data_IF_193105366675
#
_entry.id   IF_193105366675
#
_cell.length_a   1.000
_cell.length_b   1.000
_cell.length_c   1.000
_cell.angle_alpha   90.00
_cell.angle_beta   90.00
_cell.angle_gamma   90.00
#
_symmetry.space_group_name_H-M   'P 1'
#
loop_
_entity.id
_entity.type
_entity.pdbx_description
1 polymer ?
#
# COMPACT_ATOMS: atom_id res chain seq x y z
N UNK A 1 4.22 -10.54 -8.61
CA UNK A 1 5.18 -9.69 -9.22
C UNK A 1 5.60 -7.89 -8.93
N UNK A 2 6.79 -7.78 -8.72
CA UNK A 2 6.75 -6.30 -8.07
C UNK A 2 5.89 -5.27 -9.50
N UNK A 3 4.93 -4.51 -8.32
CA UNK A 3 4.24 -3.53 -9.29
C UNK A 3 4.98 -2.34 -9.72
N UNK A 4 5.45 -2.24 -10.88
CA UNK A 4 5.43 -1.29 -11.49
C UNK A 4 4.64 -0.05 -11.67
N UNK A 5 4.84 0.92 -11.31
CA UNK A 5 3.72 2.20 -11.95
C UNK A 5 4.87 2.88 -12.98
N UNK A 6 3.70 3.41 -13.93
CA UNK A 6 4.37 4.10 -14.92
C UNK A 6 3.34 5.08 -15.14
N UNK A 7 4.80 6.50 -14.86
CA UNK A 7 4.23 7.90 -14.60
C UNK A 7 4.57 8.41 -15.76
N UNK A 8 3.36 9.25 -16.55
CA UNK A 8 3.11 9.87 -18.06
C UNK A 8 3.96 10.97 -17.74
N UNK A 9 4.37 11.43 -18.81
CA UNK A 9 5.09 12.69 -19.53
C UNK A 9 4.09 13.89 -18.65
N UNK A 10 2.70 13.90 -19.00
CA UNK A 10 2.04 15.12 -18.22
C UNK A 10 1.93 15.06 -16.84
N UNK A 11 1.73 13.71 -16.50
CA UNK A 11 1.66 13.62 -14.62
C UNK A 11 3.36 13.82 -14.14
N UNK A 12 4.67 13.89 -14.78
CA UNK A 12 5.67 13.65 -14.57
C UNK A 12 5.67 15.63 -14.59
N UNK A 13 5.38 16.36 -15.51
CA UNK A 13 4.96 17.44 -16.07
C UNK A 13 4.73 18.46 -14.67
N UNK A 14 3.58 17.79 -14.10
CA UNK A 14 2.56 18.73 -13.23
C UNK A 14 3.04 18.23 -11.42
N UNK A 15 4.13 17.01 -11.39
CA UNK A 15 4.19 16.42 -10.22
C UNK A 15 5.47 17.51 -9.98
N UNK A 16 6.49 17.38 -11.16
CA UNK A 16 7.71 18.29 -11.18
C UNK A 16 7.29 20.33 -11.50
N UNK A 17 6.07 20.17 -11.62
CA UNK A 17 5.75 21.79 -12.34
C UNK A 17 6.77 22.38 -12.71
N UNK A 18 7.15 21.66 -13.78
CA UNK A 18 7.90 22.07 -15.12
C UNK A 18 7.33 22.14 -16.45
N UNK A 19 8.07 23.20 -17.27
CA UNK A 19 7.15 23.14 -18.71
C UNK A 19 7.45 21.69 -19.38
N UNK A 20 6.84 21.06 -20.59
CA UNK A 20 6.97 20.50 -21.40
C UNK A 20 8.40 20.49 -22.28
N UNK A 21 8.84 21.61 -22.70
CA UNK A 21 10.31 22.04 -22.98
C UNK A 21 11.13 21.71 -22.12
N UNK A 22 11.34 22.51 -20.95
CA UNK A 22 11.78 22.07 -20.03
C UNK A 22 12.47 20.40 -19.53
N UNK A 23 11.20 19.60 -19.38
CA UNK A 23 11.61 18.06 -19.83
C UNK A 23 12.07 17.72 -20.87
N UNK A 24 11.86 18.45 -21.87
CA UNK A 24 12.89 17.91 -23.28
C UNK A 24 14.15 17.92 -22.99
N UNK A 25 14.19 19.20 -22.55
CA UNK A 25 16.28 19.49 -22.42
C UNK A 25 16.54 18.42 -21.22
N UNK A 26 16.00 17.80 -20.64
CA UNK A 26 16.28 17.39 -19.55
C UNK A 26 16.53 15.69 -20.26
N UNK A 27 15.10 15.28 -20.81
CA UNK A 27 15.66 14.16 -21.39
C UNK A 27 16.81 14.14 -22.47
N UNK A 28 17.27 15.55 -23.39
CA UNK A 28 18.32 15.65 -24.36
C UNK A 28 19.48 15.25 -23.78
N UNK A 29 19.44 16.05 -22.29
CA UNK A 29 20.84 15.63 -21.28
C UNK A 29 21.31 14.42 -21.40
N UNK A 30 19.87 13.78 -20.73
CA UNK A 30 20.10 12.33 -20.25
C UNK A 30 20.58 10.84 -21.55
N UNK A 31 20.34 11.86 -22.52
CA UNK A 31 19.78 10.76 -23.81
C UNK A 31 22.16 11.31 -24.36
N UNK A 32 22.34 12.39 -23.90
CA UNK A 32 23.61 12.91 -24.81
C UNK A 32 25.11 11.70 -24.21
N UNK A 33 24.95 11.21 -23.08
CA UNK A 33 26.01 10.76 -22.52
C UNK A 33 25.41 9.59 -21.67
N UNK A 34 25.50 8.14 -21.65
CA UNK A 34 25.09 7.53 -20.45
C UNK A 34 26.07 6.57 -19.96
N UNK A 35 26.79 7.33 -20.17
CA UNK A 35 27.96 6.73 -19.21
C UNK A 35 28.33 7.77 -18.14
N UNK A 36 27.45 9.34 -18.28
CA UNK A 36 27.61 10.34 -17.11
C UNK A 36 26.77 9.84 -15.67
N UNK A 37 27.06 10.88 -14.46
CA UNK A 37 26.96 10.22 -13.38
C UNK A 37 25.26 10.20 -13.20
N UNK A 38 24.86 11.01 -14.28
CA UNK A 38 23.32 11.01 -14.32
C UNK A 38 22.84 10.29 -15.53
N UNK A 39 22.12 9.27 -15.44
CA UNK A 39 22.00 8.07 -16.18
C UNK A 39 20.47 7.96 -15.98
N UNK A 40 19.91 7.56 -17.43
CA UNK A 40 18.50 7.15 -17.46
C UNK A 40 18.27 5.42 -18.12
N UNK A 41 18.29 4.94 -17.95
CA UNK A 41 18.17 3.27 -19.05
C UNK A 41 16.73 3.20 -19.46
N UNK A 42 16.74 3.12 -20.34
CA UNK A 42 15.35 2.44 -21.16
C UNK A 42 14.89 1.15 -20.85
N UNK A 43 13.59 0.73 -20.26
CA UNK A 43 13.17 -0.17 -19.91
C UNK A 43 13.51 -0.59 -18.15
N UNK A 44 13.95 0.40 -17.78
CA UNK A 44 14.57 0.25 -16.05
C UNK A 44 14.25 1.92 -15.45
N UNK A 45 13.83 2.78 -16.32
CA UNK A 45 14.06 4.21 -15.43
C UNK A 45 12.89 4.42 -16.02
N UNK A 46 12.99 4.49 -17.84
CA UNK A 46 11.69 4.82 -18.75
C UNK A 46 11.45 3.93 -19.70
N UNK A 47 10.40 4.09 -20.57
CA UNK A 47 9.63 3.37 -21.72
C UNK A 47 9.56 4.12 -23.08
N UNK A 48 9.65 4.19 -23.99
CA UNK A 48 9.06 5.23 -25.32
C UNK A 48 7.79 4.49 -25.33
N UNK A 49 6.85 5.19 -25.46
CA UNK A 49 5.36 5.13 -26.01
C UNK A 49 5.20 5.60 -26.96
N UNK A 50 5.71 6.72 -27.76
CA UNK A 50 5.59 6.64 -29.31
C UNK A 50 7.29 7.18 -29.40
N UNK A 51 7.96 6.31 -30.41
CA UNK A 51 9.19 6.99 -30.71
C UNK A 51 8.87 7.81 -31.93
N UNK A 52 8.20 8.32 -32.62
CA UNK A 52 7.84 9.21 -33.66
C UNK A 52 7.52 10.77 -32.67
N UNK A 53 7.45 10.70 -31.85
CA UNK A 53 7.05 11.83 -31.18
C UNK A 53 7.86 12.15 -29.67
N UNK A 54 8.51 11.23 -29.34
CA UNK A 54 9.81 11.12 -28.18
C UNK A 54 8.83 10.82 -26.84
N UNK A 55 7.77 10.62 -27.01
CA UNK A 55 6.91 10.56 -25.79
C UNK A 55 7.45 9.28 -25.16
N UNK A 56 7.25 9.62 -23.69
CA UNK A 56 8.09 8.34 -22.61
C UNK A 56 6.85 8.22 -21.50
N UNK A 57 6.99 7.38 -20.57
CA UNK A 57 6.66 6.75 -19.20
C UNK A 57 7.80 6.43 -18.44
N UNK A 58 7.90 7.15 -17.54
CA UNK A 58 8.82 7.05 -16.05
C UNK A 58 8.89 5.79 -15.26
N UNK A 59 9.19 5.07 -14.74
CA UNK A 59 9.67 4.59 -13.43
C UNK A 59 9.03 6.04 -12.33
N UNK A 60 8.95 5.21 -11.23
CA UNK A 60 9.58 5.95 -9.99
C UNK A 60 10.93 6.72 -9.50
N UNK A 61 12.18 5.46 -10.32
CA UNK A 61 13.34 5.93 -9.84
C UNK A 61 14.04 6.62 -10.78
N UNK A 62 13.02 6.20 -12.38
CA UNK A 62 13.45 7.23 -13.61
C UNK A 62 13.14 8.59 -12.93
N UNK A 63 11.56 9.39 -12.57
CA UNK A 63 11.13 10.62 -12.22
C UNK A 63 11.99 11.12 -10.85
N UNK A 64 12.61 9.51 -10.17
CA UNK A 64 13.08 10.91 -8.94
C UNK A 64 14.62 10.98 -9.79
N UNK A 65 15.32 10.60 -10.33
CA UNK A 65 16.33 10.56 -11.04
C UNK A 65 16.39 12.32 -11.56
N UNK A 66 15.12 12.69 -12.61
CA UNK A 66 15.04 13.68 -13.58
C UNK A 66 14.42 14.69 -12.05
N UNK A 67 14.00 14.96 -10.83
CA UNK A 67 13.76 15.54 -10.14
C UNK A 67 15.48 15.48 -9.25
N UNK A 68 15.91 14.65 -8.86
CA UNK A 68 17.51 14.85 -8.39
C UNK A 68 18.43 15.68 -9.51
N UNK A 69 17.83 15.63 -10.62
CA UNK A 69 19.04 16.20 -12.04
C UNK A 69 18.44 17.82 -11.59
N UNK A 70 17.51 17.86 -11.70
CA UNK A 70 16.62 19.44 -11.35
C UNK A 70 17.07 20.19 -10.31
N UNK A 71 17.28 19.06 -9.22
CA UNK A 71 17.60 20.20 -7.99
C UNK A 71 19.69 20.43 -8.17
N UNK A 72 20.10 19.57 -8.71
CA UNK A 72 21.45 19.98 -8.65
C UNK A 72 21.50 20.81 -9.40
N UNK A 73 21.09 21.17 -10.87
CA UNK A 73 21.60 22.55 -11.51
C UNK A 73 20.76 23.18 -11.04
N UNK A 74 19.67 23.68 -10.28
CA UNK A 74 19.23 24.66 -9.70
C UNK A 74 20.55 24.84 -8.26
N UNK A 75 20.97 24.09 -8.33
CA UNK A 75 21.82 24.52 -6.47
C UNK A 75 23.09 25.41 -7.64
N UNK A 76 23.61 24.23 -8.41
CA UNK A 76 24.66 24.94 -9.44
C UNK A 76 24.82 27.06 -10.01
N UNK A 77 23.40 26.98 -10.20
CA UNK A 77 23.00 28.24 -10.67
C UNK A 77 22.99 29.34 -10.06
N UNK A 78 23.06 29.31 -8.73
CA UNK A 78 22.40 30.42 -7.95
C UNK A 78 24.14 31.86 -7.67
N UNK A 79 23.23 32.44 -8.90
CA UNK A 79 23.41 34.04 -9.16
C UNK A 79 22.48 35.31 -9.66
N UNK A 80 21.38 34.43 -10.41
CA UNK A 80 20.04 35.73 -11.22
C UNK A 80 18.75 35.10 -10.63
N UNK A 81 18.52 34.15 -10.18
CA UNK A 81 16.79 33.94 -10.50
C UNK A 81 15.97 33.21 -9.07
N UNK A 82 17.01 34.27 -8.44
CA UNK A 82 16.97 33.84 -6.47
C UNK A 82 15.63 34.59 -6.39
N UNK A 83 14.39 35.60 -6.66
CA UNK A 83 13.48 35.93 -5.86
C UNK A 83 11.88 35.25 -6.17
N UNK A 84 11.42 34.60 -7.30
CA UNK A 84 10.49 33.74 -7.49
C UNK A 84 10.70 32.51 -6.57
N UNK A 85 11.51 31.99 -7.26
CA UNK A 85 11.98 30.38 -7.24
C UNK A 85 12.25 30.04 -5.88
N UNK A 86 12.68 30.47 -4.58
CA UNK A 86 12.61 30.58 -3.24
C UNK A 86 11.42 29.88 -2.57
N UNK A 87 10.64 30.07 -2.87
CA UNK A 87 9.31 29.66 -2.63
C UNK A 87 9.01 28.44 -3.14
N UNK A 88 9.31 28.18 -4.33
CA UNK A 88 8.97 27.59 -4.77
C UNK A 88 9.86 25.81 -5.02
N UNK A 89 11.44 26.17 -4.64
CA UNK A 89 12.49 25.24 -4.21
C UNK A 89 12.04 24.56 -2.65
N UNK A 90 11.96 26.22 -1.71
CA UNK A 90 11.35 25.38 -0.17
C UNK A 90 10.52 24.33 -0.27
N UNK A 91 9.45 24.31 -1.09
CA UNK A 91 8.77 23.03 -1.17
C UNK A 91 8.85 21.77 -1.82
N UNK A 92 9.82 21.98 -2.97
CA UNK A 92 10.38 21.08 -3.58
C UNK A 92 11.39 19.71 -3.24
N UNK A 93 12.38 20.65 -2.42
CA UNK A 93 13.62 20.43 -1.86
C UNK A 93 13.85 18.89 -1.16
N UNK A 94 12.42 19.24 -0.22
CA UNK A 94 11.74 17.51 0.32
C UNK A 94 11.19 16.45 -0.53
N UNK A 95 10.20 17.48 -0.23
CA UNK A 95 8.70 16.68 -0.62
C UNK A 95 8.41 16.25 -1.50
N UNK A 96 8.90 16.44 -3.17
CA UNK A 96 8.55 15.93 -4.15
C UNK A 96 9.72 14.51 -4.71
N UNK A 97 11.19 14.66 -4.50
CA UNK A 97 12.24 13.50 -4.43
C UNK A 97 11.07 11.60 -2.97
N UNK A 98 11.11 12.99 -2.47
CA UNK A 98 10.20 11.75 -1.58
C UNK A 98 8.93 11.47 -1.36
N UNK A 99 8.35 11.84 -2.71
CA UNK A 99 6.66 11.44 -3.10
C UNK A 99 6.85 10.34 -3.52
N UNK A 100 7.90 10.30 -4.44
CA UNK A 100 8.23 9.21 -5.48
C UNK A 100 8.30 7.77 -4.42
N UNK A 101 9.46 8.07 -3.33
CA UNK A 101 9.84 7.23 -2.30
C UNK A 101 8.50 6.87 -1.48
N UNK A 102 7.60 7.47 -1.08
CA UNK A 102 6.84 7.22 -0.19
C UNK A 102 5.70 6.55 -1.12
N UNK A 103 5.21 7.01 -2.32
CA UNK A 103 4.54 6.04 -3.59
C UNK A 103 5.19 4.89 -3.69
N UNK A 104 6.33 4.91 -3.56
CA UNK A 104 6.88 3.26 -3.86
C UNK A 104 6.65 2.27 -2.42
N UNK A 105 7.34 2.84 -1.33
CA UNK A 105 6.59 2.34 0.10
C UNK A 105 5.26 1.84 -0.15
N UNK A 106 4.29 2.60 -0.11
CA UNK A 106 3.07 2.24 -0.32
C UNK A 106 2.58 0.95 -1.09
N UNK A 107 2.98 1.47 -2.01
CA UNK A 107 3.23 0.39 -2.89
C UNK A 107 3.23 -0.84 -2.82
N UNK A 108 4.68 -1.65 -2.24
CA UNK A 108 5.15 -1.94 -1.74
C UNK A 108 5.38 -2.59 -0.41
N UNK A 109 4.67 -2.13 0.67
CA UNK A 109 4.44 -2.70 2.15
C UNK A 109 3.51 -3.73 2.06
N UNK A 110 2.97 -4.60 1.19
CA UNK A 110 1.79 -5.72 1.56
C UNK A 110 2.43 -7.23 2.45
N UNK A 111 3.57 -7.14 2.54
CA UNK A 111 4.30 -7.97 3.77
C UNK A 111 4.34 -7.79 4.68
N UNK A 112 4.26 -6.38 5.37
CA UNK A 112 4.26 -5.66 6.45
C UNK A 112 3.89 -6.64 7.32
N UNK A 113 4.29 -7.15 8.66
CA UNK A 113 3.98 -7.51 9.65
C UNK A 113 5.21 -7.39 10.91
N UNK A 114 3.95 -7.02 12.02
CA UNK A 114 4.67 -7.14 13.25
C UNK A 114 5.19 -8.12 13.90
N UNK A 115 6.14 -8.76 14.88
CA UNK A 115 6.74 -9.83 15.54
C UNK A 115 7.49 -9.16 16.62
N UNK A 116 7.43 -9.67 17.47
CA UNK A 116 8.32 -9.27 18.80
C UNK A 116 8.79 -7.63 18.94
N UNK A 117 7.49 -6.66 18.87
CA UNK A 117 7.21 -5.72 19.02
C UNK A 117 8.14 -4.98 17.56
N UNK A 118 8.66 -5.42 16.32
CA UNK A 118 9.20 -4.90 15.48
C UNK A 118 8.69 -5.34 14.16
N UNK A 119 8.91 -4.21 13.71
CA UNK A 119 8.17 -3.92 12.08
C UNK A 119 9.10 -4.81 11.31
N UNK A 120 8.66 -5.58 10.16
CA UNK A 120 9.30 -6.57 8.97
C UNK A 120 8.65 -6.32 7.48
N UNK A 121 9.59 -6.17 6.77
CA UNK A 121 8.94 -6.44 5.17
C UNK A 121 9.62 -7.53 4.86
N UNK A 122 9.01 -8.10 4.10
CA UNK A 122 9.97 -9.26 3.29
C UNK A 122 10.68 -8.79 2.74
N UNK A 123 11.43 -9.95 1.81
CA UNK A 123 12.66 -9.65 0.65
C UNK A 123 11.87 -9.23 -0.02
N UNK A 124 10.92 -9.70 -0.67
CA UNK A 124 10.06 -9.41 -2.11
C UNK A 124 9.87 -7.90 -2.04
N UNK A 125 8.93 -7.49 -1.10
CA UNK A 125 9.01 -5.72 -1.11
C UNK A 125 10.12 -5.05 -0.92
N UNK A 126 11.19 -5.38 -0.23
CA UNK A 126 12.38 -4.80 0.13
C UNK A 126 13.01 -4.82 -1.77
N UNK A 127 13.15 -6.00 -2.29
CA UNK A 127 13.42 -5.83 -3.31
C UNK A 127 12.76 -4.24 -4.25
N UNK A 128 11.73 -4.46 -4.42
CA UNK A 128 10.98 -3.60 -5.16
C UNK A 128 11.17 -2.12 -4.89
N UNK A 129 10.79 -2.10 -3.01
CA UNK A 129 11.40 -0.21 -2.82
C UNK A 129 12.37 -0.31 -2.97
N UNK A 130 13.65 -0.77 -2.95
CA UNK A 130 14.91 -0.72 -3.53
C UNK A 130 15.29 -0.31 -4.89
N UNK A 131 14.16 -0.84 -5.72
CA UNK A 131 14.18 -1.02 -7.16
C UNK A 131 15.31 -1.71 -7.69
N UNK A 132 15.61 -2.71 -7.27
CA UNK A 132 17.07 -3.56 -7.66
C UNK A 132 16.41 -5.27 -8.11
N UNK A 133 17.65 -6.27 -7.96
CA UNK A 133 16.97 -7.23 -8.12
C UNK A 133 17.31 -8.33 -6.92
N UNK A 134 16.27 -9.37 -6.36
CA UNK A 134 16.84 -10.53 -5.88
C UNK A 134 18.19 -10.79 -5.42
N UNK A 135 19.02 -11.46 -6.14
CA UNK A 135 20.27 -11.88 -6.38
C UNK A 135 21.37 -10.54 -5.69
N UNK A 136 20.93 -9.38 -6.26
CA UNK A 136 21.86 -8.33 -5.96
C UNK A 136 21.86 -7.65 -4.40
N UNK A 137 20.08 -7.61 -4.24
CA UNK A 137 19.92 -7.18 -2.43
C UNK A 137 20.66 -8.73 -1.76
N UNK A 138 20.90 -9.81 -2.09
CA UNK A 138 21.42 -10.93 -1.44
C UNK A 138 23.00 -10.73 -1.05
N UNK A 139 23.83 -9.99 -2.22
CA UNK A 139 25.00 -9.70 -2.65
C UNK A 139 24.93 -8.44 -1.43
N UNK A 140 24.31 -7.09 -1.72
CA UNK A 140 24.24 -5.93 -0.48
C UNK A 140 23.79 -6.78 0.70
N UNK A 141 23.35 -7.78 1.34
CA UNK A 141 23.16 -8.32 2.58
C UNK A 141 24.31 -9.32 2.73
N UNK A 142 24.96 -9.79 2.11
CA UNK A 142 26.41 -10.39 2.53
C UNK A 142 27.42 -9.09 2.61
N UNK A 143 27.63 -8.07 2.06
CA UNK A 143 28.34 -7.15 2.57
C UNK A 143 28.06 -6.14 3.29
N UNK A 144 26.48 -6.24 3.75
CA UNK A 144 26.28 -5.58 5.13
C UNK A 144 26.84 -6.65 6.53
N UNK A 145 27.10 -8.07 5.97
CA UNK A 145 27.14 -8.64 7.51
C UNK A 145 29.08 -8.23 7.63
N UNK A 146 29.73 -7.79 6.89
CA UNK A 146 30.99 -7.37 7.04
C UNK A 146 31.53 -6.31 7.37
N UNK A 147 30.20 -5.03 7.32
CA UNK A 147 30.74 -3.86 7.96
C UNK A 147 30.90 -3.92 9.56
N UNK A 148 31.30 -2.95 9.73
CA UNK A 148 32.01 -2.90 11.49
C UNK A 148 30.44 -2.92 11.94
N UNK A 149 29.23 -2.60 11.90
CA UNK A 149 27.95 -3.00 12.22
C UNK A 149 26.88 -3.89 11.01
N UNK A 150 27.37 -4.89 11.50
CA UNK A 150 26.33 -5.55 10.70
C UNK A 150 25.12 -6.30 11.10
N UNK A 151 24.52 -6.68 10.03
CA UNK A 151 22.72 -6.74 10.46
C UNK A 151 22.83 -7.93 11.33
N UNK A 152 21.79 -7.78 12.87
CA UNK A 152 22.02 -8.39 13.58
C UNK A 152 20.50 -9.65 13.55
N UNK A 153 20.24 -10.99 13.65
CA UNK A 153 19.46 -11.71 13.16
C UNK A 153 18.59 -11.46 15.17
N UNK A 154 16.94 -11.39 14.27
CA UNK A 154 16.09 -10.78 15.16
C UNK A 154 15.92 -9.67 15.60
N UNK A 155 16.79 -8.66 15.09
CA UNK A 155 16.83 -7.28 15.45
C UNK A 155 16.35 -6.15 14.02
N UNK A 156 17.45 -7.18 13.00
CA UNK A 156 17.80 -6.07 11.76
C UNK A 156 17.30 -6.94 10.94
N UNK A 157 17.14 -8.48 10.64
CA UNK A 157 16.29 -9.53 10.10
C UNK A 157 15.90 -10.62 10.51
N UNK A 158 15.04 -11.22 9.83
CA UNK A 158 14.26 -12.43 10.14
C UNK A 158 14.30 -14.02 9.45
N UNK A 159 14.27 -15.06 9.52
CA UNK A 159 14.62 -15.58 8.54
C UNK A 159 13.42 -16.89 8.85
N UNK A 160 12.69 -16.88 10.00
CA UNK A 160 12.31 -17.94 10.80
C UNK A 160 10.26 -17.59 10.59
N UNK A 161 9.90 -16.92 9.92
CA UNK A 161 8.73 -16.13 10.08
C UNK A 161 8.20 -16.73 9.08
N UNK A 162 8.56 -17.44 7.88
CA UNK A 162 8.54 -17.85 6.26
C UNK A 162 9.29 -18.75 5.92
N UNK A 163 9.47 -20.09 5.92
CA UNK A 163 10.49 -20.77 5.49
C UNK A 163 11.06 -20.32 3.98
N UNK A 164 12.85 -20.30 3.84
CA UNK A 164 13.14 -19.77 2.56
C UNK A 164 12.90 -18.38 2.44
N UNK A 165 12.19 -17.65 3.19
CA UNK A 165 11.96 -15.74 3.03
C UNK A 165 13.03 -15.26 4.22
N UNK A 166 13.09 -14.45 3.49
CA UNK A 166 14.32 -13.49 4.58
C UNK A 166 12.84 -11.87 4.81
N UNK A 167 13.15 -11.49 5.82
CA UNK A 167 12.56 -10.46 6.58
C UNK A 167 13.23 -9.38 6.64
N UNK A 168 13.15 -8.14 6.73
CA UNK A 168 13.83 -7.10 6.85
C UNK A 168 12.64 -5.97 8.34
N UNK A 169 14.03 -5.68 9.64
CA UNK A 169 13.14 -4.61 10.29
C UNK A 169 13.98 -3.41 9.79
N UNK A 170 13.08 -2.50 10.00
CA UNK A 170 13.07 -1.19 9.56
C UNK A 170 13.99 -0.64 9.78
N UNK A 171 15.32 -1.53 10.78
CA UNK A 171 16.84 -0.56 11.05
C UNK A 171 17.62 -1.71 10.04
N UNK A 172 17.22 -3.07 10.05
CA UNK A 172 17.74 -3.72 9.04
C UNK A 172 17.88 -3.01 7.19
N UNK A 173 16.54 -2.39 7.34
CA UNK A 173 16.59 -1.73 6.02
C UNK A 173 17.02 -0.42 5.68
N UNK A 174 17.31 0.14 6.93
CA UNK A 174 18.43 1.19 7.10
C UNK A 174 19.41 1.11 6.91
N UNK A 175 20.30 0.11 7.56
CA UNK A 175 21.28 -0.45 7.13
C UNK A 175 22.08 -0.48 5.55
N UNK A 176 21.02 -1.75 5.13
CA UNK A 176 21.10 -2.21 3.92
C UNK A 176 21.10 -1.02 2.92
N UNK A 177 20.41 0.23 3.31
CA UNK A 177 20.52 1.19 2.24
C UNK A 177 21.90 2.27 2.02
N UNK A 178 22.34 2.10 3.57
CA UNK A 178 23.84 2.68 3.70
C UNK A 178 24.76 1.65 2.81
N UNK A 179 24.63 0.71 2.44
CA UNK A 179 25.66 -0.45 2.01
C UNK A 179 25.17 -0.30 0.66
N UNK A 180 24.08 0.08 0.28
CA UNK A 180 23.62 0.31 -1.28
C UNK A 180 24.20 1.19 -1.53
N UNK A 181 24.22 2.61 -0.77
CA UNK A 181 24.66 4.11 -1.37
C UNK A 181 26.63 3.87 -1.20
N UNK A 182 26.88 2.87 -0.67
CA UNK A 182 28.26 2.99 -1.09
C UNK A 182 28.46 1.99 -2.34
N UNK A 183 27.91 1.05 -2.18
CA UNK A 183 28.41 0.22 -2.99
C UNK A 183 28.06 0.26 -5.11
N UNK A 184 26.73 1.13 -5.13
CA UNK A 184 26.67 1.36 -6.31
C UNK A 184 27.35 2.56 -6.83
N UNK A 185 27.43 2.69 -8.40
CA UNK A 185 28.20 3.34 -8.81
C UNK A 185 27.21 4.70 -9.55
N UNK A 186 26.11 4.57 -10.10
CA UNK A 186 24.98 5.07 -10.59
C UNK A 186 24.59 6.70 -9.39
N UNK A 187 24.77 7.49 -9.67
CA UNK A 187 24.32 8.59 -8.42
C UNK A 187 23.01 8.44 -7.99
N UNK A 188 21.94 8.77 -8.90
CA UNK A 188 20.32 8.21 -8.83
C UNK A 188 20.20 7.50 -7.89
N UNK A 189 20.83 6.37 -8.42
CA UNK A 189 20.75 5.22 -7.52
C UNK A 189 21.30 5.22 -6.10
N UNK A 190 22.29 5.36 -5.96
CA UNK A 190 22.96 5.95 -4.35
C UNK A 190 21.82 6.69 -3.36
N UNK A 191 21.19 8.11 -4.39
CA UNK A 191 20.41 8.89 -3.28
C UNK A 191 18.88 8.02 -3.23
N UNK A 192 18.69 6.98 -3.74
CA UNK A 192 17.49 6.57 -3.98
C UNK A 192 17.17 5.70 -3.27
N UNK A 193 18.52 4.26 -2.70
CA UNK A 193 18.69 3.40 -1.92
C UNK A 193 18.65 4.44 -0.35
N UNK A 194 19.51 5.34 -0.53
CA UNK A 194 19.14 6.11 0.95
C UNK A 194 18.18 6.81 1.44
N UNK A 195 17.31 7.19 0.42
CA UNK A 195 15.96 8.37 0.78
C UNK A 195 15.25 7.13 1.56
N UNK A 196 15.47 6.18 0.40
CA UNK A 196 13.95 4.77 0.69
C UNK A 196 14.68 3.97 2.33
N UNK A 197 15.85 3.91 2.70
CA UNK A 197 16.16 3.59 3.87
C UNK A 197 15.70 4.43 5.06
N UNK A 198 16.02 5.62 4.74
CA UNK A 198 15.79 7.20 5.41
C UNK A 198 14.12 7.42 6.05
N UNK A 199 13.62 7.11 5.11
CA UNK A 199 11.85 7.31 5.06
C UNK A 199 11.30 5.81 5.45
N UNK A 200 11.76 4.66 5.64
CA UNK A 200 11.03 3.63 5.62
C UNK A 200 10.09 3.77 7.22
N UNK A 201 10.98 4.68 8.40
CA UNK A 201 10.49 4.27 9.33
C UNK A 201 9.25 5.48 9.30
N UNK A 202 8.83 6.22 9.20
CA UNK A 202 8.12 7.30 8.98
C UNK A 202 6.71 6.99 8.56
N UNK A 203 7.06 6.16 7.36
CA UNK A 203 6.19 5.94 6.51
C UNK A 203 5.51 4.51 6.64
N UNK A 204 6.39 3.33 7.65
CA UNK A 204 5.63 2.62 7.60
C UNK A 204 4.78 2.73 9.11
N UNK A 205 4.88 4.15 9.78
CA UNK A 205 4.02 4.21 11.17
C UNK A 205 2.86 5.28 10.21
N UNK A 206 3.07 5.88 9.89
CA UNK A 206 1.59 6.47 8.78
C UNK A 206 0.99 5.31 8.33
N UNK A 207 1.30 4.68 7.56
CA UNK A 207 0.39 3.43 6.93
C UNK A 207 -0.12 2.73 8.20
N UNK A 208 0.50 2.07 9.19
CA UNK A 208 -0.19 1.20 10.34
C UNK A 208 -1.20 2.58 11.03
N UNK A 209 -0.78 4.01 11.29
CA UNK A 209 -2.03 4.71 11.25
C UNK A 209 -2.92 4.74 10.48
N UNK A 210 -3.09 4.76 9.17
CA UNK A 210 -4.06 4.51 8.39
C UNK A 210 -4.73 3.34 8.53
N UNK A 211 -4.33 2.04 8.77
CA UNK A 211 -4.97 0.86 9.19
C UNK A 211 -5.38 0.86 10.17
N UNK A 212 -5.36 1.50 11.38
CA UNK A 212 -5.74 1.69 12.58
C UNK A 212 -7.32 2.35 12.59
N UNK A 213 -6.81 3.79 11.90
CA UNK A 213 -8.46 4.05 11.57
C UNK A 213 -9.06 3.71 10.53
N UNK A 214 -8.85 2.54 9.92
CA UNK A 214 -9.60 1.88 8.59
C UNK A 214 -10.24 0.97 9.59
N UNK A 215 -9.43 0.37 10.69
CA UNK A 215 -10.62 -0.42 11.29
C UNK A 215 -11.59 0.15 12.70
N UNK A 216 -11.42 1.29 12.79
CA UNK A 216 -11.62 2.60 13.92
C UNK A 216 -13.49 2.96 13.15
N UNK A 217 -12.86 2.94 11.68
CA UNK A 217 -14.10 3.26 10.75
C UNK A 217 -14.91 2.15 10.45
N UNK A 218 -14.00 0.96 10.76
CA UNK A 218 -15.40 -0.84 9.89
C UNK A 218 -16.56 -0.50 11.24
N UNK A 219 -15.02 -0.74 12.69
CA UNK A 219 -15.81 -0.79 14.07
C UNK A 219 -17.52 0.07 13.76
N UNK A 220 -17.27 1.31 13.34
CA UNK A 220 -18.29 2.69 14.15
C UNK A 220 -19.18 2.35 13.24
N UNK A 221 -19.33 1.80 11.79
CA UNK A 221 -19.86 1.16 10.85
C UNK A 221 -20.93 0.32 11.23
N UNK A 222 -20.09 -0.98 11.72
CA UNK A 222 -20.87 -1.53 12.72
C UNK A 222 -22.00 -1.45 13.87
N UNK A 223 -21.54 -0.44 14.21
CA UNK A 223 -22.20 -0.12 15.35
C UNK A 223 -23.64 1.00 14.87
N UNK A 224 -23.28 1.12 13.97
CA UNK A 224 -24.45 2.24 13.23
C UNK A 224 -24.76 1.26 12.60
N UNK A 225 -24.83 0.24 12.01
CA UNK A 225 -25.51 -0.90 11.40
C UNK A 225 -26.52 -1.93 12.50
N UNK A 226 -25.73 -2.02 13.71
CA UNK A 226 -26.68 -2.50 14.72
C UNK A 226 -27.26 -1.48 14.91
N UNK A 227 -27.44 0.01 15.47
CA UNK A 227 -28.54 0.99 15.53
C UNK A 227 -29.31 0.64 15.07
N UNK A 228 -28.99 0.96 13.52
CA UNK A 228 -30.38 0.79 12.12
C UNK A 228 -30.92 -0.22 12.56
N UNK A 229 -30.69 -1.40 12.47
CA UNK A 229 -30.97 -3.21 13.05
C UNK A 229 -31.97 -2.68 14.25
N UNK A 230 -31.99 -1.54 15.45
CA UNK A 230 -32.54 -1.63 16.59
C UNK A 230 -32.28 -2.85 17.42
N UNK A 231 -30.82 -3.32 17.48
CA UNK A 231 -29.95 -3.83 18.03
C UNK A 231 -30.45 -5.57 18.14
N UNK A 232 -30.75 -5.68 16.44
CA UNK A 232 -31.60 -6.86 16.75
C UNK A 232 -30.76 -7.73 15.62
N UNK A 233 -30.91 -9.18 15.85
CA UNK A 233 -30.52 -9.75 14.42
C UNK A 233 -31.68 -9.81 13.22
N UNK A 234 -31.28 -9.50 12.09
CA UNK A 234 -32.38 -9.08 10.98
C UNK A 234 -33.27 -10.14 10.55
N UNK A 235 -32.36 -10.94 10.84
CA UNK A 235 -33.02 -12.60 10.20
C UNK A 235 -33.74 -12.84 11.26
N UNK A 236 -33.11 -13.20 12.63
CA UNK A 236 -34.38 -14.01 13.46
C UNK A 236 -35.12 -13.06 14.29
N UNK A 237 -34.81 -11.62 14.21
CA UNK A 237 -35.79 -10.40 15.53
C UNK A 237 -35.42 -10.63 16.52
N UNK A 238 -34.19 -11.43 17.43
CA UNK A 238 -33.87 -11.66 18.77
C UNK A 238 -32.69 -10.70 19.08
N UNK A 239 -32.78 -9.99 20.23
CA UNK A 239 -32.01 -8.96 20.79
C UNK A 239 -30.68 -9.84 21.71
N UNK A 240 -29.75 -9.30 21.89
CA UNK A 240 -28.54 -9.29 22.36
C UNK A 240 -29.79 -9.99 24.11
N UNK A 241 -29.05 -11.12 24.99
CA UNK A 241 -29.58 -11.44 25.48
C UNK A 241 -28.14 -11.32 26.65
N UNK A 242 -28.38 -10.81 28.25
CA UNK A 242 -27.16 -10.71 29.02
C UNK A 242 -27.39 -12.12 29.86
N UNK A 243 -27.98 -12.52 29.63
CA UNK A 243 -28.44 -14.19 30.44
C UNK A 243 -27.37 -14.87 30.18
N UNK A 244 -26.49 -15.84 31.16
CA UNK A 244 -25.75 -16.91 31.41
C UNK A 244 -26.23 -18.28 30.72
N UNK A 245 -27.18 -18.54 30.66
CA UNK A 245 -27.69 -19.62 30.27
C UNK A 245 -28.14 -19.69 28.63
N UNK A 246 -28.59 -18.17 27.78
CA UNK A 246 -28.84 -17.81 27.04
C UNK A 246 -28.38 -16.98 25.82
N UNK A 247 -26.84 -17.00 26.12
CA UNK A 247 -26.23 -15.44 25.63
C UNK A 247 -26.12 -15.13 24.21
N UNK A 248 -27.23 -14.38 23.66
CA UNK A 248 -27.04 -14.04 22.02
C UNK A 248 -25.99 -12.72 21.74
N UNK A 249 -25.14 -13.42 21.06
CA UNK A 249 -24.05 -12.52 20.48
C UNK A 249 -24.76 -12.12 19.28
N UNK A 250 -24.59 -10.62 18.64
CA UNK A 250 -24.76 -10.17 17.65
C UNK A 250 -23.51 -9.75 16.69
N UNK A 251 -23.32 -9.95 15.73
CA UNK A 251 -22.37 -9.84 14.99
C UNK A 251 -22.77 -8.51 13.67
N UNK A 252 -21.94 -7.60 13.38
CA UNK A 252 -21.99 -6.92 12.00
C UNK A 252 -21.43 -7.58 10.68
N UNK A 253 -22.18 -8.60 9.65
CA UNK A 253 -22.11 -9.19 8.83
C UNK A 253 -21.75 -8.22 7.28
N UNK A 254 -20.71 -8.90 7.01
CA UNK A 254 -20.50 -8.07 5.85
C UNK A 254 -21.19 -8.63 4.40
N UNK A 255 -21.89 -7.86 3.45
CA UNK A 255 -22.70 -8.38 2.73
C UNK A 255 -21.73 -8.92 1.76
N UNK A 256 -20.58 -7.90 1.23
CA UNK A 256 -19.54 -7.98 0.66
C UNK A 256 -18.72 -7.95 1.36
N UNK A 257 -17.62 -9.54 1.46
CA UNK A 257 -16.71 -9.82 2.37
C UNK A 257 -15.84 -9.00 2.33
N UNK A 258 -15.42 -7.55 3.56
CA UNK A 258 -14.57 -6.68 3.65
C UNK A 258 -13.18 -7.57 3.32
N UNK A 259 -12.68 -8.49 3.35
CA UNK A 259 -11.01 -9.00 2.83
C UNK A 259 -11.32 -8.49 1.53
N UNK A 260 -12.42 -9.00 0.47
CA UNK A 260 -12.38 -9.00 -1.05
C UNK A 260 -12.69 -7.53 -1.76
N UNK A 261 -13.96 -6.81 -0.79
CA UNK A 261 -14.13 -5.49 -1.22
C UNK A 261 -13.72 -4.54 0.51
N UNK A 262 -12.39 -4.58 0.58
CA UNK A 262 -11.61 -3.71 1.45
C UNK A 262 -12.68 -2.71 1.34
N UNK A 263 -13.01 -1.70 -0.01
CA UNK A 263 -13.17 -0.38 -0.09
C UNK A 263 -14.89 0.26 0.53
N UNK A 264 -15.49 -1.27 0.64
CA UNK A 264 -17.04 -1.35 0.93
C UNK A 264 -17.67 -1.53 3.00
N UNK A 265 -16.02 -2.01 3.07
CA UNK A 265 -15.70 -2.58 4.24
C UNK A 265 -16.49 -1.71 5.44
N UNK A 266 -16.02 -0.10 5.60
CA UNK A 266 -16.83 0.91 6.22
C UNK A 266 -18.06 1.63 5.63
N UNK A 267 -18.76 0.51 4.88
CA UNK A 267 -20.29 1.43 4.64
C UNK A 267 -21.22 0.42 5.45
N UNK A 268 -22.26 0.92 6.37
CA UNK A 268 -23.27 1.12 6.51
C UNK A 268 -23.90 0.13 6.14
N UNK A 269 -24.52 0.30 4.32
CA UNK A 269 -25.35 -0.17 3.74
C UNK A 269 -24.68 -1.61 3.46
N UNK A 270 -23.24 -2.12 3.51
CA UNK A 270 -22.73 -2.80 3.36
C UNK A 270 -22.66 -3.80 4.64
N UNK A 271 -22.95 -3.70 5.94
CA UNK A 271 -23.36 -4.64 7.03
C UNK A 271 -24.82 -4.82 7.71
N UNK A 272 -24.92 -5.88 8.01
CA UNK A 272 -25.60 -6.72 8.36
C UNK A 272 -25.99 -7.10 10.22
N UNK A 273 -26.95 -7.03 10.75
CA UNK A 273 -26.93 -7.18 11.95
C UNK A 273 -27.34 -8.72 12.45
N UNK A 274 -26.29 -9.51 12.92
CA UNK A 274 -26.80 -11.24 12.65
C UNK A 274 -26.61 -11.81 14.27
N UNK A 275 -27.18 -12.90 14.24
CA UNK A 275 -26.68 -13.65 16.09
C UNK A 275 -25.50 -14.48 15.15
N UNK A 276 -24.61 -14.81 16.12
CA UNK A 276 -24.08 -15.91 15.59
C UNK A 276 -23.83 -16.80 14.77
N UNK A 277 -25.45 -17.77 15.41
CA UNK A 277 -25.52 -18.87 15.03
C UNK A 277 -25.92 -18.88 13.35
N UNK A 278 -26.38 -17.45 13.20
CA UNK A 278 -27.34 -17.83 11.59
C UNK A 278 -26.07 -17.06 10.69
N UNK A 279 -24.75 -15.86 11.17
CA UNK A 279 -23.48 -16.05 10.86
C UNK A 279 -22.64 -17.00 10.44
N UNK A 280 -22.72 -17.52 11.20
CA UNK A 280 -21.50 -19.04 11.07
C UNK A 280 -22.14 -20.12 10.33
N UNK A 281 -23.42 -20.27 10.27
CA UNK A 281 -24.44 -21.39 9.73
C UNK A 281 -24.21 -20.65 7.87
N UNK A 282 -24.74 -19.42 7.50
CA UNK A 282 -23.84 -19.10 6.30
C UNK A 282 -22.90 -18.93 5.66
N UNK A 283 -22.04 -18.88 6.56
CA UNK A 283 -20.62 -18.98 5.84
C UNK A 283 -20.14 -20.61 5.96
N UNK A 284 -20.70 -21.48 6.76
CA UNK A 284 -20.58 -23.11 6.71
C UNK A 284 -21.55 -23.49 5.22
N UNK A 285 -22.72 -23.03 4.64
CA UNK A 285 -23.27 -23.25 3.39
C UNK A 285 -22.43 -22.60 2.61
N UNK A 286 -21.77 -21.92 2.45
CA UNK A 286 -20.58 -20.96 1.36
C UNK A 286 -19.52 -21.68 1.24
N UNK A 287 -19.57 -22.58 2.25
CA UNK A 287 -18.22 -23.64 1.51
C UNK A 287 -17.07 -23.12 2.66
N UNK A 288 -17.24 -22.23 4.21
CA UNK A 288 -16.57 -21.99 4.81
C UNK A 288 -16.29 -19.96 5.00
N UNK A 289 -15.38 -19.86 6.18
CA UNK A 289 -15.34 -18.50 6.10
C UNK A 289 -13.94 -17.63 5.47
N UNK A 290 -13.65 -18.71 4.50
CA UNK A 290 -12.43 -18.37 3.96
C UNK A 290 -13.27 -17.92 2.63
N UNK A 291 -14.12 -18.12 1.96
CA UNK A 291 -14.79 -18.23 0.86
C UNK A 291 -15.48 -16.51 0.44
N UNK A 292 -15.12 -15.77 -0.39
CA UNK A 292 -15.76 -14.30 -0.60
C UNK A 292 -17.40 -14.82 -0.50
N UNK A 293 -17.84 -13.86 0.05
CA UNK A 293 -19.46 -13.61 0.65
C UNK A 293 -19.80 -12.32 -0.50
N UNK A 294 -21.02 -12.23 -1.40
CA UNK A 294 -21.76 -11.24 -2.36
C UNK A 294 -23.21 -11.41 -1.47
N UNK A 295 -23.64 -9.61 -1.57
CA UNK A 295 -25.13 -9.52 -1.44
C UNK A 295 -25.78 -11.23 -1.80
N UNK A 296 -25.73 -11.48 -2.95
CA UNK A 296 -26.60 -12.30 -3.84
C UNK A 296 -26.32 -14.13 -3.18
N UNK A 297 -25.19 -14.09 -2.31
CA UNK A 297 -25.50 -15.56 -1.51
C UNK A 297 -25.97 -15.28 -0.55
N UNK A 298 -25.89 -14.25 0.22
CA UNK A 298 -26.30 -13.73 1.36
C UNK A 298 -28.01 -13.78 1.22
N UNK A 299 -28.52 -13.46 0.03
CA UNK A 299 -30.17 -13.09 -0.59
C UNK A 299 -30.52 -14.39 -0.70
N UNK A 300 -29.83 -15.42 -1.73
CA UNK A 300 -30.07 -17.20 -1.67
C UNK A 300 -29.87 -17.79 -0.59
N UNK A 301 -29.31 -17.80 0.49
CA UNK A 301 -29.23 -18.37 2.18
C UNK A 301 -30.76 -17.84 2.44
N UNK A 302 -30.66 -16.38 2.58
CA UNK A 302 -32.11 -16.23 3.23
C UNK A 302 -33.67 -16.72 2.74
N UNK A 303 -33.45 -17.00 1.27
CA UNK A 303 -34.59 -17.47 0.62
C UNK A 303 -34.99 -19.06 0.92
N UNK A 304 -33.78 -19.34 0.77
CA UNK A 304 -33.61 -21.31 0.80
C UNK A 304 -34.35 -21.37 2.71
N UNK A 305 -33.59 -20.92 3.42
CA UNK A 305 -33.08 -20.83 5.05
C UNK A 305 -34.32 -20.15 5.41
N UNK A 306 -34.90 -19.24 5.22
CA UNK A 306 -35.57 -18.45 6.00
C UNK A 306 -37.03 -17.44 4.82
N UNK A 307 -37.64 -19.02 3.90
CA UNK A 307 -38.19 -18.31 3.03
C UNK A 307 -39.96 -17.03 3.18
N UNK A 308 -40.54 -17.58 4.68
CA UNK A 308 -40.68 -16.47 5.54
C UNK A 308 -40.51 -14.60 5.68
N UNK A 309 -38.95 -14.75 5.24
CA UNK A 309 -38.61 -13.45 5.50
C UNK A 309 -39.06 -12.40 4.56
N UNK A 310 -39.96 -12.38 3.48
CA UNK A 310 -39.62 -11.43 2.38
C UNK A 310 -39.46 -10.00 2.41
N UNK A 311 -39.70 -9.44 3.48
CA UNK A 311 -39.29 -7.72 3.88
C UNK A 311 -37.72 -7.76 4.00
N UNK A 312 -36.97 -8.99 4.44
CA UNK A 312 -35.70 -8.94 4.06
C UNK A 312 -35.22 -9.19 3.04
N UNK A 313 -35.92 -9.73 2.14
CA UNK A 313 -35.35 -10.40 1.09
C UNK A 313 -35.49 -9.01 0.25
N UNK A 314 -36.52 -8.10 0.28
CA UNK A 314 -36.60 -6.63 -0.47
C UNK A 314 -35.53 -6.33 0.09
N UNK A 315 -35.63 -5.69 1.31
CA UNK A 315 -34.53 -4.81 1.95
C UNK A 315 -32.74 -5.22 1.33
N UNK A 316 -32.81 -6.41 1.20
CA UNK A 316 -31.38 -6.73 1.04
C UNK A 316 -31.32 -6.40 -0.40
N UNK A 317 -32.38 -6.68 -1.20
CA UNK A 317 -32.35 -6.10 -3.14
C UNK A 317 -32.17 -4.50 -2.88
N UNK A 318 -32.59 -4.18 -1.94
CA UNK A 318 -32.94 -2.62 -2.17
C UNK A 318 -31.30 -2.02 -1.63
N UNK A 319 -30.66 -2.84 -0.95
CA UNK A 319 -29.52 -2.19 -0.63
C UNK A 319 -28.20 -2.83 -1.97
N UNK A 320 -28.36 -3.92 -2.34
CA UNK A 320 -28.10 -4.10 -3.40
C UNK A 320 -28.15 -3.07 -4.40
N UNK A 321 -29.35 -2.44 -4.91
CA UNK A 321 -29.00 -1.30 -5.52
C UNK A 321 -28.21 -0.11 -5.28
N UNK A 322 -28.26 0.08 -3.98
CA UNK A 322 -27.41 1.35 -3.19
C UNK A 322 -25.76 0.75 -3.47
N UNK A 323 -24.90 0.03 -3.57
CA UNK A 323 -23.85 -0.62 -3.38
C UNK A 323 -23.58 -0.59 -4.43
N UNK A 324 -22.34 0.08 -5.39
CA UNK A 324 -21.65 0.28 -6.23
C UNK A 324 -20.86 -0.99 -6.49
N UNK A 325 -21.47 -2.21 -7.26
CA UNK A 325 -20.43 -3.19 -7.47
C UNK A 325 -18.70 -3.02 -8.11
N UNK A 326 -18.33 -2.05 -8.13
CA UNK A 326 -17.58 -1.74 -8.64
C UNK A 326 -16.15 -2.50 -8.10
N UNK A 327 -15.44 -3.19 -9.33
CA UNK A 327 -14.15 -3.84 -8.49
C UNK A 327 -13.26 -2.98 -8.39
N UNK A 328 -12.57 -3.23 -7.17
CA UNK A 328 -11.48 -2.63 -6.65
C UNK A 328 -10.54 -1.98 -7.95
N UNK A 329 -9.98 -0.89 -7.95
CA UNK A 329 -9.71 -0.26 -9.10
C UNK A 329 -8.35 -1.06 -9.12
N UNK A 330 -7.80 -1.31 -10.28
CA UNK A 330 -6.51 -2.44 -10.53
C UNK A 330 -5.44 -2.31 -9.26
N UNK A 331 -5.59 -0.65 -9.86
CA UNK A 331 -4.01 -0.08 -9.16
C UNK A 331 -4.31 0.48 -7.49
N UNK A 332 -5.31 0.41 -6.66
CA UNK A 332 -5.02 0.09 -5.70
C UNK A 332 -4.06 0.27 -4.64
N UNK A 333 -3.36 0.65 -3.67
CA UNK A 333 -2.68 0.28 -2.99
C UNK A 333 -2.71 -0.81 -2.01
N UNK A 334 -2.40 -2.51 -2.15
CA UNK A 334 -2.81 -3.10 -1.82
C UNK A 334 -2.53 -2.83 0.43
N UNK A 335 -1.24 -2.33 0.51
CA UNK A 335 -0.89 -1.93 1.95
C UNK A 335 -2.08 -1.60 2.76
N UNK A 336 -2.50 -0.48 1.94
CA UNK A 336 -4.15 -0.18 2.84
C UNK A 336 -5.12 -1.85 3.14
N UNK A 337 -4.97 -2.16 3.02
CA UNK A 337 -5.92 -3.18 2.75
C UNK A 337 -5.23 -4.18 3.79
N UNK A 338 -4.19 -4.48 4.36
CA UNK A 338 -3.70 -5.33 5.11
C UNK A 338 -4.62 -5.22 6.55
N UNK A 339 -4.86 -6.90 6.76
CA UNK A 339 -5.49 -7.37 8.06
C UNK A 339 -5.20 -6.70 8.80
N UNK A 340 -5.18 -5.88 10.24
CA UNK A 340 -5.11 -5.00 11.18
C UNK A 340 -3.94 -5.92 12.22
N UNK A 341 -4.47 -7.18 12.04
CA UNK A 341 -3.69 -8.74 12.84
C UNK A 341 -2.68 -8.69 12.32
N UNK A 342 -2.18 -7.95 11.51
CA UNK A 342 -0.67 -8.29 11.17
C UNK A 342 0.30 -7.19 11.22
N UNK A 343 0.01 -6.28 11.75
CA UNK A 343 0.42 -5.02 12.32
C UNK A 343 0.08 -4.58 13.45
N UNK A 344 -0.62 -4.80 14.17
CA UNK A 344 -1.92 -4.45 15.60
C UNK A 344 -1.28 -5.55 16.56
N UNK A 345 -0.41 -6.77 16.20
CA UNK A 345 -0.56 -7.67 17.37
C UNK A 345 0.09 -6.52 18.57
N UNK A 346 -0.91 -7.18 19.85
CA UNK A 346 -0.05 -6.82 20.76
C UNK A 346 0.53 -8.29 21.46
N UNK A 347 1.57 -8.36 22.10
CA UNK A 347 2.65 -9.57 22.48
C UNK A 347 1.72 -9.33 23.69
#
# INVERSE_FOLDING_TARGET
MARQIWISTAKLIETLRISEKQLMEIEEFFDADPYDKWNLEEGKDYRVINKTRGLREYTDTGAYAIASYLEEKHRAENKGFMGWLKEFIRKLKGDVRKTFVKEKILYNTSSLVKRNNIYLIDERDTVAIFGTRRDYLRKIFQLAQREENPLLPNQDYDDSLKEGIRYYSLSGFLKLSRVFHKELTNKNRKEWCLDAGSSIPSHVSEIIKLIEDRKKRIDKAKSLAENRDGHKCKVTGQKRSDSKINEIQLHGHHLFSAAYYPHLADSVENIITLKKEVHDDFHQVMGGKGKPCTIDDFIHYVKDHYPEKLELITWLHGQKAKIPSTIIPKDAPMVLYLPPSRVMQNN
#
